data_IF_320322718126
#
_entry.id   IF_320322718126
#
_cell.length_a   1.000
_cell.length_b   1.000
_cell.length_c   1.000
_cell.angle_alpha   90.00
_cell.angle_beta   90.00
_cell.angle_gamma   90.00
#
_symmetry.space_group_name_H-M   'P 1'
#
loop_
_entity.id
_entity.type
_entity.pdbx_description
1 polymer ?
#
# COMPACT_ATOMS: atom_id res chain seq x y z
N UNK A 1 -20.34 -16.98 -4.18
CA UNK A 1 -20.32 -17.62 -3.00
C UNK A 1 -18.99 -17.34 -2.64
N UNK A 2 -18.65 -16.96 -1.35
CA UNK A 2 -17.44 -16.95 -0.88
C UNK A 2 -17.80 -17.18 0.68
N UNK A 3 -17.16 -18.54 1.21
CA UNK A 3 -16.93 -19.09 2.20
C UNK A 3 -16.25 -18.72 3.40
N UNK A 4 -16.16 -18.16 4.29
CA UNK A 4 -15.17 -17.78 5.14
C UNK A 4 -15.44 -18.73 6.26
N UNK A 5 -14.31 -19.27 6.43
CA UNK A 5 -13.90 -20.51 8.01
C UNK A 5 -13.34 -19.88 8.60
N UNK A 6 -14.30 -19.19 9.85
CA UNK A 6 -13.68 -18.79 11.45
C UNK A 6 -13.03 -20.03 12.15
N UNK A 7 -11.88 -19.88 12.47
CA UNK A 7 -11.24 -21.02 13.96
C UNK A 7 -11.57 -20.09 14.89
N UNK A 8 -12.10 -20.49 15.93
CA UNK A 8 -12.26 -19.62 17.23
C UNK A 8 -10.74 -19.84 17.88
N UNK A 9 -9.77 -20.91 17.58
CA UNK A 9 -8.99 -20.91 19.00
C UNK A 9 -7.23 -20.20 18.02
N UNK A 10 -7.53 -19.32 17.00
CA UNK A 10 -6.50 -19.03 17.07
C UNK A 10 -7.08 -17.15 17.46
N UNK A 11 -5.72 -17.17 18.40
CA UNK A 11 -5.47 -15.74 19.03
C UNK A 11 -5.52 -14.77 17.55
N UNK A 12 -6.65 -13.91 17.51
CA UNK A 12 -7.20 -13.48 16.10
C UNK A 12 -5.60 -11.73 15.56
N UNK A 13 -4.72 -12.33 14.65
CA UNK A 13 -4.00 -11.64 14.34
C UNK A 13 -4.68 -10.54 13.75
N UNK A 14 -4.66 -9.19 14.98
CA UNK A 14 -5.14 -7.98 15.24
C UNK A 14 -4.43 -7.08 14.19
N UNK A 15 -4.95 -6.81 13.18
CA UNK A 15 -4.34 -5.61 12.32
C UNK A 15 -4.27 -4.14 13.00
N UNK A 16 -2.91 -4.11 12.55
CA UNK A 16 -1.96 -2.46 13.18
C UNK A 16 -2.09 -2.01 12.11
N UNK A 17 -2.98 -0.75 12.23
CA UNK A 17 -3.21 0.09 11.19
C UNK A 17 -2.19 1.03 11.08
N UNK A 18 -1.69 1.35 12.46
CA UNK A 18 -0.43 2.49 12.37
C UNK A 18 0.95 1.51 12.42
N UNK A 19 1.28 0.69 12.01
CA UNK A 19 2.69 -0.06 11.51
C UNK A 19 2.59 -0.41 10.16
N UNK A 20 3.67 0.03 9.85
CA UNK A 20 3.84 -0.40 8.30
C UNK A 20 5.28 -1.77 8.14
N UNK A 21 5.23 -1.96 9.53
CA UNK A 21 6.40 -2.74 9.89
C UNK A 21 5.61 -3.74 10.89
N UNK A 22 6.03 -5.13 10.00
CA UNK A 22 5.40 -6.34 11.36
C UNK A 22 6.16 -7.55 11.27
N UNK A 23 6.83 -7.52 12.23
CA UNK A 23 7.27 -8.74 12.68
C UNK A 23 6.90 -10.13 13.41
N UNK A 24 6.88 -11.19 12.73
CA UNK A 24 6.29 -12.45 13.26
C UNK A 24 7.51 -13.59 14.52
N UNK A 25 7.58 -13.41 15.25
CA UNK A 25 7.90 -14.61 16.01
C UNK A 25 9.27 -14.61 16.08
N UNK A 26 10.02 -13.42 15.54
CA UNK A 26 11.59 -13.73 14.92
C UNK A 26 12.05 -13.34 13.61
N UNK A 27 11.68 -14.48 13.32
CA UNK A 27 12.45 -15.29 11.64
C UNK A 27 11.05 -14.43 10.35
N UNK A 28 10.31 -13.62 10.55
CA UNK A 28 9.55 -13.49 9.41
C UNK A 28 9.58 -11.68 9.83
N UNK A 29 9.25 -10.78 8.51
CA UNK A 29 9.53 -9.34 8.27
C UNK A 29 8.47 -9.00 7.01
N UNK A 30 7.77 -8.24 7.49
CA UNK A 30 6.82 -7.68 6.78
C UNK A 30 6.98 -5.90 6.78
N UNK A 31 7.41 -5.28 5.56
CA UNK A 31 6.98 -3.53 5.58
C UNK A 31 7.07 -3.24 4.25
N UNK A 32 6.11 -2.49 4.45
CA UNK A 32 5.43 -1.38 2.89
C UNK A 32 5.80 0.24 3.35
N UNK A 33 5.66 0.94 2.34
CA UNK A 33 5.78 2.72 2.59
C UNK A 33 5.21 2.80 1.23
N UNK A 34 4.36 3.69 1.34
CA UNK A 34 3.50 4.88 -0.30
C UNK A 34 3.85 6.08 0.41
N UNK A 35 3.93 6.70 -0.84
CA UNK A 35 3.59 7.99 -0.34
C UNK A 35 3.49 8.70 -2.07
N UNK A 36 2.31 9.57 -2.31
CA UNK A 36 1.69 10.11 -3.09
C UNK A 36 1.87 11.81 -2.85
N UNK A 37 1.81 12.89 -3.71
CA UNK A 37 1.79 14.03 -3.74
C UNK A 37 1.51 14.70 -4.89
N UNK A 38 0.28 15.88 -5.11
CA UNK A 38 -0.32 16.35 -6.66
C UNK A 38 0.07 17.90 -6.11
N UNK A 39 0.16 18.40 -7.59
CA UNK A 39 -0.17 19.65 -7.75
C UNK A 39 -0.71 20.13 -8.86
N UNK A 40 -0.65 21.42 -9.58
CA UNK A 40 -0.63 22.11 -10.73
C UNK A 40 -0.35 21.64 -12.09
N UNK A 41 0.03 20.36 -12.46
CA UNK A 41 0.34 20.15 -13.68
C UNK A 41 1.62 19.07 -12.99
N UNK A 42 1.35 18.44 -12.13
CA UNK A 42 2.36 17.33 -11.14
C UNK A 42 1.69 16.41 -10.79
N UNK A 43 2.18 15.12 -10.45
CA UNK A 43 1.75 13.99 -9.86
C UNK A 43 3.19 13.34 -9.36
N UNK A 44 2.76 13.20 -8.03
CA UNK A 44 4.61 11.85 -7.72
C UNK A 44 3.65 10.74 -6.65
N UNK A 45 3.93 9.84 -7.15
CA UNK A 45 4.11 8.57 -6.56
C UNK A 45 4.99 7.71 -5.88
N UNK A 46 5.44 7.36 -5.10
CA UNK A 46 6.08 6.19 -4.71
C UNK A 46 5.81 4.80 -3.40
N UNK A 47 6.22 3.44 -3.94
CA UNK A 47 5.85 2.64 -3.22
C UNK A 47 7.33 1.98 -2.98
N UNK A 48 7.09 1.00 -1.40
CA UNK A 48 8.27 0.29 -1.13
C UNK A 48 7.96 -0.75 -0.76
N UNK A 49 8.22 -1.99 -0.60
CA UNK A 49 7.90 -2.89 -0.07
C UNK A 49 9.32 -4.32 0.88
N UNK A 50 9.15 -4.48 1.25
CA UNK A 50 10.39 -5.31 2.03
C UNK A 50 9.51 -6.55 2.61
N UNK A 51 10.39 -7.84 2.61
CA UNK A 51 9.85 -9.33 2.98
C UNK A 51 11.04 -9.43 3.49
N UNK A 52 10.99 -10.63 4.37
CA UNK A 52 12.21 -11.55 4.89
C UNK A 52 11.30 -13.37 4.93
N UNK A 53 11.68 -13.70 5.03
CA UNK A 53 11.66 -15.46 5.09
C UNK A 53 11.78 -16.40 4.56
N UNK A 54 11.36 -17.35 4.77
CA UNK A 54 11.69 -18.64 3.65
C UNK A 54 10.46 -18.55 2.46
N UNK A 55 9.49 -17.96 2.72
CA UNK A 55 8.42 -17.73 1.85
C UNK A 55 8.01 -15.95 1.64
N UNK A 56 8.69 -15.15 0.29
CA UNK A 56 8.18 -13.99 0.57
C UNK A 56 7.83 -13.76 -0.94
N UNK A 57 6.55 -12.19 -0.86
CA UNK A 57 6.08 -11.75 -1.78
C UNK A 57 6.20 -10.43 -1.75
N UNK A 58 6.26 -9.31 -2.37
CA UNK A 58 6.10 -7.74 -2.64
C UNK A 58 5.55 -7.72 -3.88
N UNK A 59 4.84 -6.73 -3.55
CA UNK A 59 3.93 -5.74 -5.15
C UNK A 59 4.35 -4.26 -4.85
N UNK A 60 4.52 -3.68 -5.62
CA UNK A 60 4.46 -2.52 -5.15
C UNK A 60 3.98 -1.76 -7.10
N UNK A 61 2.76 -0.62 -6.95
CA UNK A 61 2.48 -0.42 -7.91
C UNK A 61 2.04 1.12 -7.58
N UNK A 62 2.29 2.19 -8.73
CA UNK A 62 2.20 3.43 -9.18
C UNK A 62 1.81 3.58 -10.32
N UNK A 63 0.61 5.03 -10.00
CA UNK A 63 0.36 5.69 -11.22
C UNK A 63 -0.01 6.44 -10.67
N UNK A 64 0.33 7.75 -11.90
CA UNK A 64 0.12 9.28 -12.18
C UNK A 64 -0.17 9.43 -13.18
N UNK A 65 -1.41 10.76 -13.00
CA UNK A 65 -1.93 11.20 -13.85
C UNK A 65 -2.27 12.11 -14.04
N UNK A 66 -1.75 13.08 -14.91
CA UNK A 66 -1.94 14.97 -14.76
C UNK A 66 -2.57 15.19 -16.43
N UNK A 67 -3.95 15.75 -16.10
CA UNK A 67 -5.06 16.16 -17.27
C UNK A 67 -5.48 17.55 -17.50
N UNK A 68 -5.65 18.24 -18.16
CA UNK A 68 -5.84 19.48 -18.73
C UNK A 68 -7.30 18.86 -19.37
N UNK A 69 -8.13 19.64 -18.97
CA UNK A 69 -9.37 19.62 -19.69
C UNK A 69 -10.16 20.96 -19.40
N UNK A 70 -10.08 22.02 -20.61
CA UNK A 70 -10.90 22.86 -20.87
C UNK A 70 -9.85 23.98 -19.88
N UNK A 71 -10.68 24.74 -18.95
CA UNK A 71 -10.26 25.51 -17.86
C UNK A 71 -9.96 24.60 -16.82
N UNK A 72 -9.89 23.12 -16.92
CA UNK A 72 -9.69 22.57 -15.42
C UNK A 72 -8.76 21.95 -15.76
N UNK A 73 -7.70 21.78 -14.75
CA UNK A 73 -6.52 20.72 -14.25
C UNK A 73 -6.80 20.05 -13.31
N UNK A 74 -6.46 19.02 -13.79
CA UNK A 74 -6.55 17.66 -13.14
C UNK A 74 -4.97 16.53 -12.67
N UNK A 75 -5.09 16.11 -11.72
CA UNK A 75 -3.84 15.47 -11.34
C UNK A 75 -4.09 14.43 -10.17
N UNK A 76 -3.55 13.40 -10.61
CA UNK A 76 -3.91 12.50 -9.58
C UNK A 76 -2.45 11.61 -9.26
N UNK A 77 -2.21 10.93 -8.36
CA UNK A 77 -1.61 9.62 -7.84
C UNK A 77 -1.99 8.59 -6.94
N UNK A 78 -1.81 7.39 -7.26
CA UNK A 78 -2.01 6.26 -6.82
C UNK A 78 -0.79 5.40 -6.75
N UNK A 79 -0.64 5.33 -5.27
CA UNK A 79 0.25 3.91 -4.85
C UNK A 79 0.07 2.85 -3.85
N UNK A 80 0.53 1.74 -3.57
CA UNK A 80 -0.12 0.37 -3.63
C UNK A 80 1.19 -0.25 -2.99
N UNK A 81 1.48 -0.66 -1.99
CA UNK A 81 2.42 -1.45 -1.29
C UNK A 81 2.15 -2.77 -0.65
N UNK A 82 2.75 -3.84 -1.06
CA UNK A 82 2.41 -5.06 -0.29
C UNK A 82 3.33 -6.02 0.02
N UNK A 83 3.78 -6.05 1.19
CA UNK A 83 4.88 -7.49 1.81
C UNK A 83 4.20 -8.50 2.11
N UNK A 84 4.18 -9.68 2.17
CA UNK A 84 3.97 -11.11 3.02
C UNK A 84 5.33 -12.00 2.96
N UNK A 85 5.64 -12.52 3.96
CA UNK A 85 6.35 -13.33 4.55
C UNK A 85 6.10 -14.17 5.19
N UNK A 86 6.43 -15.98 5.01
CA UNK A 86 6.79 -16.72 6.02
C UNK A 86 8.18 -17.60 6.13
N UNK A 87 7.54 -18.24 7.38
CA UNK A 87 9.03 -19.46 7.48
C UNK A 87 8.00 -20.00 8.47
N UNK A 88 8.43 -21.75 8.25
CA UNK A 88 7.69 -22.36 9.07
C UNK A 88 5.56 -22.40 9.27
N UNK A 89 5.75 -21.88 10.55
CA UNK A 89 4.14 -21.33 11.02
C UNK A 89 3.74 -20.19 11.26
N UNK A 90 5.38 -18.89 11.31
CA UNK A 90 5.90 -17.57 11.14
C UNK A 90 4.49 -17.07 10.22
N UNK A 91 3.95 -16.17 10.23
CA UNK A 91 3.88 -15.17 8.80
C UNK A 91 4.06 -13.42 9.00
N UNK A 92 4.16 -12.75 8.63
CA UNK A 92 3.93 -11.07 8.35
C UNK A 92 3.91 -10.85 7.21
N UNK A 93 2.89 -10.33 7.13
CA UNK A 93 1.96 -9.36 6.11
C UNK A 93 2.00 -7.73 6.34
N UNK A 94 1.95 -6.82 5.61
CA UNK A 94 1.91 -5.82 5.50
C UNK A 94 1.65 -4.93 4.33
N UNK A 95 0.47 -3.85 4.12
CA UNK A 95 0.00 -3.36 3.03
C UNK A 95 -0.31 -1.46 3.61
N UNK A 96 0.09 -0.62 2.55
CA UNK A 96 0.46 0.80 2.06
C UNK A 96 -0.32 1.23 1.13
N UNK A 97 -0.98 2.14 0.98
CA UNK A 97 -2.05 2.00 -0.08
C UNK A 97 -2.23 3.79 0.14
N UNK A 98 -1.71 5.19 -0.63
CA UNK A 98 -1.82 6.57 -0.82
C UNK A 98 -2.46 6.96 -1.91
N UNK A 99 -3.22 7.71 -1.59
CA UNK A 99 -4.12 8.36 -2.84
C UNK A 99 -3.95 10.20 -2.38
N UNK A 100 -3.19 10.38 -4.42
CA UNK A 100 -3.50 12.21 -3.90
C UNK A 100 -4.26 12.37 -5.13
N UNK A 101 -5.38 13.77 -5.06
CA UNK A 101 -5.90 14.66 -5.89
C UNK A 101 -5.70 15.40 -6.25
N UNK A 102 -5.72 16.67 -7.02
CA UNK A 102 -5.98 18.08 -6.58
C UNK A 102 -6.54 17.92 -8.70
N UNK A 103 -7.89 19.07 -8.39
CA UNK A 103 -8.28 19.75 -9.07
C UNK A 103 -8.25 20.92 -8.88
N UNK A 104 -8.10 21.72 -10.38
CA UNK A 104 -7.28 23.67 -10.20
C UNK A 104 -8.27 23.75 -11.35
N UNK A 105 -8.70 25.20 -11.03
CA UNK A 105 -9.61 25.95 -12.08
C UNK A 105 -8.41 27.25 -12.69
N UNK A 106 -7.98 26.96 -14.01
CA UNK A 106 -7.23 27.83 -14.12
C UNK A 106 -8.30 29.12 -14.77
N UNK A 107 -8.11 30.02 -14.39
CA UNK A 107 -8.77 31.58 -14.86
C UNK A 107 -8.05 31.81 -16.16
N UNK A 108 -9.43 31.95 -17.12
CA UNK A 108 -8.87 32.35 -18.75
C UNK A 108 -8.44 33.97 -18.15
#
# INVERSE_FOLDING_TARGET
MSSFLIISDLSYLQPITESNIVLGGGSVYASTNTITATGSGYAVAGAGAGAIGEITYTNTNTKTRVKTVGSLNYSKSDATAIAYAKTGNETASSSSFDTSILLNLTSV
#
